data_IF_945553851976
#
_entry.id   IF_945553851976
#
_cell.length_a   1.000
_cell.length_b   1.000
_cell.length_c   1.000
_cell.angle_alpha   90.00
_cell.angle_beta   90.00
_cell.angle_gamma   90.00
#
_symmetry.space_group_name_H-M   'P 1'
#
loop_
_entity.id
_entity.type
_entity.pdbx_description
1 polymer ?
#
# COMPACT_ATOMS: atom_id res chain seq x y z
N UNK A 1 -16.66 33.09 -2.61
CA UNK A 1 -17.87 31.94 -2.40
C UNK A 1 -18.05 32.84 -0.73
N UNK A 2 -19.03 33.02 -0.50
CA UNK A 2 -19.63 33.49 1.04
C UNK A 2 -19.91 32.32 2.36
N UNK A 3 -20.46 31.16 1.86
CA UNK A 3 -20.39 29.97 2.58
C UNK A 3 -19.57 29.39 2.92
N UNK A 4 -19.45 27.84 4.11
CA UNK A 4 -18.72 27.28 3.96
C UNK A 4 -19.23 26.12 3.28
N UNK A 5 -18.65 25.39 2.30
CA UNK A 5 -19.18 24.27 1.48
C UNK A 5 -18.21 23.11 1.85
N UNK A 6 -18.92 22.37 2.91
CA UNK A 6 -18.21 21.04 3.53
C UNK A 6 -18.33 20.25 2.40
N UNK A 7 -19.21 20.10 1.18
CA UNK A 7 -19.05 19.11 0.17
C UNK A 7 -18.25 19.26 -0.86
N UNK A 8 -17.07 20.25 -0.91
CA UNK A 8 -15.84 20.41 -1.56
C UNK A 8 -14.42 19.62 -1.28
N UNK A 9 -15.11 19.26 0.25
CA UNK A 9 -13.48 18.65 0.87
C UNK A 9 -13.78 17.07 0.87
N UNK A 10 -12.56 16.24 1.21
CA UNK A 10 -13.01 14.64 0.71
C UNK A 10 -11.54 14.12 2.15
N UNK A 11 -12.31 13.15 2.57
CA UNK A 11 -11.51 12.46 3.36
C UNK A 11 -12.41 12.45 4.57
N UNK A 12 -13.38 12.83 4.99
CA UNK A 12 -14.25 13.30 6.15
C UNK A 12 -14.83 12.03 6.70
N UNK A 13 -14.97 11.91 8.00
CA UNK A 13 -15.11 10.46 8.52
C UNK A 13 -16.97 10.80 8.02
N UNK A 14 -17.45 9.23 7.89
CA UNK A 14 -18.58 9.28 7.27
C UNK A 14 -19.69 9.71 7.83
N UNK A 15 -20.10 10.01 9.49
CA UNK A 15 -21.09 10.75 9.75
C UNK A 15 -20.93 12.32 9.35
N UNK A 16 -20.33 12.92 8.88
CA UNK A 16 -19.93 13.99 8.69
C UNK A 16 -19.81 14.59 7.21
N UNK A 17 -20.41 13.15 6.37
CA UNK A 17 -20.43 13.34 4.84
C UNK A 17 -19.41 12.64 4.05
N UNK A 18 -18.52 12.00 4.87
CA UNK A 18 -17.94 11.00 4.02
C UNK A 18 -17.87 9.95 3.46
N UNK A 19 -17.33 9.34 2.54
CA UNK A 19 -17.56 8.55 1.86
C UNK A 19 -16.63 6.89 2.75
N UNK A 20 -17.24 6.04 2.18
CA UNK A 20 -17.23 4.50 2.85
C UNK A 20 -16.30 4.03 1.86
N UNK A 21 -14.59 3.58 2.64
CA UNK A 21 -13.84 2.66 1.86
C UNK A 21 -12.90 4.02 1.23
N UNK A 22 -13.15 5.50 1.65
CA UNK A 22 -12.31 6.36 1.25
C UNK A 22 -10.64 6.26 2.30
N UNK A 23 -10.57 5.42 3.35
CA UNK A 23 -9.16 5.51 3.79
C UNK A 23 -8.59 4.39 2.97
N UNK A 24 -9.03 2.99 2.82
CA UNK A 24 -8.61 2.29 2.09
C UNK A 24 -8.00 2.24 0.50
N UNK A 25 -8.78 3.26 -0.39
CA UNK A 25 -9.08 3.23 -1.64
C UNK A 25 -7.86 3.75 -2.58
N UNK A 26 -6.40 4.17 -1.75
CA UNK A 26 -5.42 4.14 -2.66
C UNK A 26 -4.79 2.35 -2.39
N UNK A 27 -5.21 2.10 -0.89
CA UNK A 27 -4.56 1.02 -0.56
C UNK A 27 -4.81 -0.36 -1.97
N UNK A 28 -6.05 -0.04 -1.76
CA UNK A 28 -7.46 -1.07 -3.00
C UNK A 28 -6.87 -1.03 -4.12
N UNK A 29 -6.71 0.13 -4.46
CA UNK A 29 -6.56 0.60 -5.84
C UNK A 29 -5.20 0.04 -6.56
N UNK A 30 -4.27 0.19 -5.84
CA UNK A 30 -2.83 -0.13 -5.96
C UNK A 30 -3.19 -2.08 -6.04
N UNK A 31 -3.52 -2.49 -5.55
CA UNK A 31 -3.96 -3.71 -5.40
C UNK A 31 -4.20 -4.20 -6.70
N UNK A 32 -5.36 -3.59 -7.27
CA UNK A 32 -6.25 -3.69 -8.07
C UNK A 32 -5.26 -3.43 -9.50
N UNK A 33 -4.79 -2.19 -9.67
CA UNK A 33 -3.41 -2.23 -10.67
C UNK A 33 -2.69 -3.42 -10.71
N UNK A 34 -1.76 -3.41 -9.42
CA UNK A 34 -1.34 -5.09 -9.27
C UNK A 34 -1.72 -6.15 -10.01
N UNK A 35 -3.10 -6.16 -9.98
CA UNK A 35 -3.94 -7.64 -10.60
C UNK A 35 -3.85 -7.42 -11.99
N UNK A 36 -4.13 -6.01 -12.90
CA UNK A 36 -4.35 -6.07 -14.24
C UNK A 36 -3.07 -6.40 -14.67
N UNK A 37 -1.93 -5.74 -14.02
CA UNK A 37 -0.36 -6.36 -14.67
C UNK A 37 -0.13 -7.69 -14.43
N UNK A 38 -0.69 -7.99 -13.74
CA UNK A 38 -0.48 -9.92 -13.71
C UNK A 38 -1.45 -10.40 -14.47
N UNK A 39 -2.45 -9.85 -14.75
CA UNK A 39 -2.94 -10.84 -15.91
C UNK A 39 -2.37 -10.27 -17.05
N UNK A 40 -2.04 -9.32 -17.53
CA UNK A 40 -1.23 -8.88 -18.58
C UNK A 40 -0.13 -10.39 -19.00
N UNK A 41 0.16 -10.49 -17.57
CA UNK A 41 1.75 -11.89 -17.94
C UNK A 41 1.11 -13.27 -17.27
N UNK A 42 -0.42 -12.98 -17.29
CA UNK A 42 -0.97 -14.46 -17.01
C UNK A 42 -1.10 -15.22 -15.82
N UNK A 43 -1.27 -13.84 -14.78
CA UNK A 43 -0.31 -14.45 -13.57
C UNK A 43 -1.71 -14.15 -12.88
N UNK A 44 -2.15 -14.44 -11.39
CA UNK A 44 -3.00 -13.99 -10.39
C UNK A 44 -2.31 -13.69 -9.19
N UNK A 45 -3.11 -13.13 -7.81
CA UNK A 45 -2.72 -12.90 -6.71
C UNK A 45 -2.69 -14.13 -5.98
N UNK A 46 -3.24 -14.58 -6.36
CA UNK A 46 -3.35 -15.88 -5.55
C UNK A 46 -2.26 -16.22 -5.04
N UNK A 47 -1.33 -16.63 -3.43
CA UNK A 47 -0.43 -17.10 -3.37
C UNK A 47 0.80 -16.02 -3.38
N UNK A 48 0.77 -14.81 -4.18
CA UNK A 48 1.77 -13.46 -3.92
C UNK A 48 2.26 -13.36 -2.98
N UNK A 49 3.56 -13.34 -3.45
CA UNK A 49 4.28 -12.65 -1.96
C UNK A 49 4.49 -11.54 -2.24
N UNK A 50 4.41 -10.25 -1.02
CA UNK A 50 4.85 -9.17 -1.38
C UNK A 50 5.74 -8.63 -0.18
N UNK A 51 6.50 -7.75 -0.64
CA UNK A 51 7.26 -6.56 0.44
C UNK A 51 6.90 -5.09 0.12
N UNK A 52 6.63 -4.46 1.40
CA UNK A 52 6.29 -3.14 1.38
C UNK A 52 7.09 -2.53 2.58
N UNK A 53 6.49 -1.23 1.93
CA UNK A 53 6.61 0.01 2.97
C UNK A 53 5.91 0.85 3.69
N UNK A 54 5.77 1.16 5.41
CA UNK A 54 4.59 1.67 5.46
C UNK A 54 3.51 1.10 5.91
N UNK A 55 2.57 1.09 6.88
CA UNK A 55 1.46 0.34 7.54
C UNK A 55 0.01 1.44 8.52
N UNK A 56 0.15 2.64 7.15
CA UNK A 56 -0.61 3.81 7.35
C UNK A 56 -2.19 3.22 6.73
N UNK A 57 -2.75 3.82 6.22
CA UNK A 57 -3.94 3.87 5.94
C UNK A 57 -4.07 3.25 4.45
N UNK A 58 -3.01 3.78 3.78
CA UNK A 58 -2.11 2.79 2.75
C UNK A 58 -1.81 1.77 2.55
N UNK A 59 -1.01 1.38 3.00
CA UNK A 59 -0.55 0.08 3.52
C UNK A 59 -1.24 -1.17 4.47
N UNK A 60 -2.80 -0.33 4.98
CA UNK A 60 -3.33 -0.93 5.75
C UNK A 60 -4.30 -1.87 4.35
N UNK A 61 -4.76 -0.93 3.58
CA UNK A 61 -5.79 -0.99 2.76
C UNK A 61 -4.83 -1.89 1.68
N UNK A 62 -3.15 -1.72 1.73
CA UNK A 62 -2.57 -3.48 0.73
C UNK A 62 -3.00 -4.52 1.30
N UNK A 63 -2.50 -4.66 2.68
CA UNK A 63 -2.83 -5.85 3.27
C UNK A 63 -4.21 -6.84 3.17
N UNK A 64 -5.15 -6.29 3.77
CA UNK A 64 -6.38 -6.14 3.73
C UNK A 64 -6.56 -6.68 2.25
N UNK A 65 -6.48 -5.54 1.23
CA UNK A 65 -6.76 -6.19 0.01
C UNK A 65 -6.29 -7.47 -0.66
N UNK A 66 -5.09 -7.89 -0.16
CA UNK A 66 -3.86 -9.04 -1.01
C UNK A 66 -4.31 -9.74 -0.48
N UNK A 67 -4.83 -9.84 0.97
CA UNK A 67 -5.02 -11.21 1.87
C UNK A 67 -6.45 -11.27 1.93
N UNK A 68 -7.46 -10.66 1.17
CA UNK A 68 -8.97 -10.78 0.63
C UNK A 68 -9.07 -11.28 -0.83
N UNK A 69 -7.61 -11.42 -1.76
CA UNK A 69 -7.21 -12.09 -2.90
C UNK A 69 -6.33 -13.30 -2.99
N UNK A 70 -6.03 -13.54 -1.84
CA UNK A 70 -5.45 -14.93 -1.44
C UNK A 70 -4.07 -15.03 -1.48
N UNK A 71 -3.47 -13.61 -1.76
CA UNK A 71 -1.97 -13.06 -1.61
C UNK A 71 -1.60 -13.03 -0.11
N UNK A 72 -0.30 -12.66 0.34
CA UNK A 72 0.43 -12.45 1.65
C UNK A 72 1.34 -11.53 1.50
N UNK A 73 1.35 -10.24 2.41
CA UNK A 73 1.98 -9.76 2.58
C UNK A 73 2.99 -10.01 3.33
N UNK A 74 4.25 -10.35 3.34
CA UNK A 74 4.98 -11.57 4.17
C UNK A 74 6.48 -10.48 4.71
N UNK A 75 6.69 -9.44 3.81
CA UNK A 75 7.30 -8.42 4.89
C UNK A 75 6.72 -6.64 4.56
N UNK A 76 6.74 -6.03 5.97
CA UNK A 76 6.52 -4.61 5.69
C UNK A 76 7.37 -3.70 6.21
N UNK A 77 7.66 -2.74 5.89
CA UNK A 77 8.80 -1.83 6.49
C UNK A 77 8.36 -0.54 7.49
N UNK A 78 8.80 -0.22 8.25
CA UNK A 78 7.88 0.76 9.20
C UNK A 78 9.46 1.99 9.53
N UNK A 79 9.15 2.74 10.31
CA UNK A 79 10.45 3.71 10.73
C UNK A 79 11.41 2.89 11.33
N UNK A 80 11.39 2.45 12.17
CA UNK A 80 12.05 1.86 13.04
C UNK A 80 13.07 0.15 12.63
N UNK A 81 12.34 -0.47 11.43
CA UNK A 81 13.28 -1.35 11.05
C UNK A 81 11.75 -1.75 10.26
N UNK A 82 11.87 -3.37 9.82
CA UNK A 82 11.17 -4.36 9.13
C UNK A 82 10.41 -5.46 9.84
N UNK A 83 9.37 -5.82 9.82
CA UNK A 83 8.83 -7.43 10.21
C UNK A 83 8.99 -8.37 8.57
N UNK A 84 9.82 -9.67 9.20
CA UNK A 84 9.05 -10.65 8.17
C UNK A 84 8.36 -11.79 9.04
N UNK A 85 7.27 -11.70 8.39
CA UNK A 85 6.04 -12.61 8.89
C UNK A 85 6.18 -13.95 7.54
N UNK A 86 6.40 -14.92 7.73
CA UNK A 86 6.02 -15.92 6.69
C UNK A 86 5.23 -16.32 6.41
N UNK A 87 4.24 -16.39 7.07
CA UNK A 87 2.49 -16.34 7.33
C UNK A 87 2.00 -15.08 6.44
N UNK A 88 2.71 -14.44 6.23
CA UNK A 88 1.59 -12.77 6.05
C UNK A 88 1.14 -12.29 6.84
N UNK A 89 0.43 -10.69 7.15
CA UNK A 89 0.04 -10.20 7.11
C UNK A 89 -1.66 -10.63 7.22
N UNK A 90 -2.29 -11.67 7.49
CA UNK A 90 -3.37 -12.60 7.13
C UNK A 90 -4.20 -12.40 8.16
N UNK A 91 -5.81 -12.12 8.01
CA UNK A 91 -6.73 -12.66 8.59
C UNK A 91 -7.02 -11.39 9.67
N UNK A 92 -8.34 -11.26 10.42
CA UNK A 92 -8.44 -10.39 10.42
C UNK A 92 -8.23 -9.43 12.28
N UNK A 93 -6.92 -10.82 12.81
CA UNK A 93 -6.54 -10.81 14.29
C UNK A 93 -5.14 -9.77 14.14
N UNK A 94 -4.51 -9.94 12.62
CA UNK A 94 -3.10 -9.12 12.36
C UNK A 94 -3.55 -7.56 11.90
N UNK A 95 -4.60 -7.92 10.98
CA UNK A 95 -4.76 -6.92 10.54
C UNK A 95 -5.52 -5.69 11.13
N UNK A 96 -6.61 -6.12 12.47
CA UNK A 96 -6.93 -5.34 13.35
C UNK A 96 -5.83 -4.49 14.10
N UNK A 97 -4.59 -5.50 14.34
CA UNK A 97 -3.38 -5.17 15.31
C UNK A 97 -2.82 -4.15 14.93
N UNK A 98 -2.70 -4.17 13.37
CA UNK A 98 -2.08 -3.45 12.77
C UNK A 98 -2.50 -1.68 13.02
N UNK A 99 -4.06 -1.82 12.56
CA UNK A 99 -5.08 -0.35 13.33
C UNK A 99 -4.67 0.10 14.79
N UNK A 100 -4.51 -0.98 15.70
CA UNK A 100 -4.44 -0.72 17.35
C UNK A 100 -2.93 0.03 17.63
N UNK A 101 -1.97 -1.14 16.80
CA UNK A 101 -0.52 -0.53 16.90
C UNK A 101 -0.03 0.84 16.68
N UNK A 102 -0.50 1.34 15.34
CA UNK A 102 -0.56 2.35 14.51
C UNK A 102 -1.29 3.75 15.37
N UNK A 103 -2.28 3.17 15.92
CA UNK A 103 -3.25 4.03 17.02
C UNK A 103 -2.68 4.74 18.13
N UNK A 104 -1.61 3.74 18.81
CA UNK A 104 -0.56 3.45 19.74
C UNK A 104 0.30 4.12 19.42
N UNK A 105 0.87 4.37 18.49
CA UNK A 105 2.78 4.58 18.21
C UNK A 105 2.42 4.10 16.66
N UNK A 106 2.74 5.17 15.82
CA UNK A 106 2.45 5.00 14.15
C UNK A 106 4.18 4.71 13.85
N UNK A 107 4.92 4.94 14.74
CA UNK A 107 6.43 5.05 14.34
C UNK A 107 7.24 3.68 14.90
N UNK A 108 6.76 2.58 15.15
CA UNK A 108 7.60 1.57 15.86
C UNK A 108 6.57 0.41 15.01
N UNK A 109 7.23 -0.55 14.33
CA UNK A 109 6.62 -1.88 13.88
C UNK A 109 6.95 -3.24 15.11
N UNK A 110 8.32 -2.65 15.46
CA UNK A 110 8.60 -3.95 16.61
C UNK A 110 7.46 -4.96 17.19
N UNK A 111 6.27 -3.93 18.00
CA UNK A 111 5.52 -4.47 18.63
C UNK A 111 4.25 -5.91 18.03
N UNK A 112 4.23 -5.65 16.53
CA UNK A 112 3.61 -6.75 15.58
C UNK A 112 4.59 -8.09 15.91
N UNK A 113 5.95 -7.81 15.64
CA UNK A 113 6.99 -9.02 15.85
C UNK A 113 6.94 -9.71 17.28
N UNK A 114 6.44 -8.62 18.58
CA UNK A 114 6.65 -9.29 19.40
C UNK A 114 5.33 -10.01 20.16
N UNK A 115 4.41 -9.28 19.62
CA UNK A 115 2.93 -10.71 19.13
C UNK A 115 2.89 -11.29 18.63
N UNK A 116 3.17 -11.42 17.36
CA UNK A 116 3.20 -12.31 16.58
C UNK A 116 4.23 -13.54 16.40
N UNK A 117 5.12 -13.11 17.41
CA UNK A 117 6.59 -14.16 17.36
C UNK A 117 7.49 -14.31 15.99
N UNK A 118 7.05 -12.90 15.23
CA UNK A 118 7.52 -13.14 13.87
C UNK A 118 8.89 -11.96 13.91
N UNK A 119 10.17 -12.40 12.88
CA UNK A 119 10.93 -11.87 12.88
C UNK A 119 11.02 -10.27 12.67
N UNK A 120 12.13 -9.33 13.19
CA UNK A 120 12.29 -8.19 13.54
C UNK A 120 13.25 -7.37 13.27
N UNK A 121 13.75 -6.76 12.16
CA UNK A 121 15.17 -6.28 11.51
C UNK A 121 14.89 -4.58 12.11
N UNK A 122 15.61 -4.66 13.00
CA UNK A 122 16.20 -2.68 13.17
C UNK A 122 16.71 -1.95 12.40
N UNK A 123 16.06 -0.72 12.21
CA UNK A 123 16.85 0.12 11.40
C UNK A 123 17.52 0.07 10.31
N UNK A 124 16.73 -1.02 9.32
CA UNK A 124 16.50 -1.45 8.70
C UNK A 124 15.48 -1.67 7.37
N UNK A 125 15.26 -1.91 6.00
CA UNK A 125 14.41 -1.86 5.66
C UNK A 125 14.10 -2.99 4.08
N UNK A 126 13.18 -3.53 3.56
CA UNK A 126 13.15 -5.05 3.55
C UNK A 126 12.94 -4.83 1.95
N UNK A 127 13.65 -3.60 1.27
CA UNK A 127 14.74 -3.73 -0.19
C UNK A 127 15.60 -4.84 -0.37
N UNK A 128 15.12 -5.65 -1.74
CA UNK A 128 16.71 -6.67 -1.78
C UNK A 128 16.04 -7.85 -0.87
N UNK A 129 15.27 -8.17 -0.41
CA UNK A 129 14.87 -9.52 0.07
C UNK A 129 14.37 -10.20 -1.05
N UNK A 130 14.90 -11.62 -1.47
CA UNK A 130 14.47 -12.25 -2.69
C UNK A 130 13.34 -12.94 -2.74
N UNK A 131 12.47 -13.66 -1.76
CA UNK A 131 11.57 -14.66 -1.51
C UNK A 131 10.30 -13.70 -1.03
N UNK A 132 10.38 -12.71 -2.39
CA UNK A 132 8.97 -12.00 -2.23
C UNK A 132 8.94 -12.09 -4.01
N UNK A 133 7.48 -11.42 -4.93
CA UNK A 133 7.05 -11.78 -5.41
C UNK A 133 6.71 -10.04 -6.28
N UNK A 134 7.15 -9.69 -5.96
CA UNK A 134 6.60 -7.50 -5.74
C UNK A 134 7.04 -6.87 -4.60
N UNK A 135 7.30 -5.77 -4.65
CA UNK A 135 7.72 -4.66 -3.75
C UNK A 135 6.58 -3.47 -4.04
N UNK A 136 5.92 -2.92 -3.26
CA UNK A 136 5.21 -2.10 -3.23
C UNK A 136 5.50 -0.92 -2.13
N UNK A 137 6.29 -0.01 -2.24
CA UNK A 137 6.66 1.34 -1.64
C UNK A 137 5.50 2.05 -1.41
N UNK A 138 5.03 1.99 -0.03
CA UNK A 138 3.93 2.84 0.21
C UNK A 138 4.01 3.72 1.62
N UNK A 139 5.37 4.00 1.79
CA UNK A 139 4.98 4.77 2.94
C UNK A 139 5.58 6.69 2.45
N UNK A 140 6.55 6.58 2.56
CA UNK A 140 6.80 8.49 2.65
C UNK A 140 7.47 8.41 1.01
N UNK A 141 8.12 10.08 1.03
CA UNK A 141 8.62 10.52 -0.39
C UNK A 141 9.92 9.90 0.08
N UNK A 142 10.59 9.84 -1.21
CA UNK A 142 12.19 8.95 -1.52
C UNK A 142 12.39 8.09 -0.59
N UNK A 143 11.57 7.27 -0.17
CA UNK A 143 11.81 5.91 0.52
C UNK A 143 12.54 5.07 -0.05
N UNK A 144 12.81 4.94 -1.32
CA UNK A 144 13.78 4.02 -2.12
C UNK A 144 14.63 5.33 -2.88
N UNK A 145 16.05 5.08 -2.33
CA UNK A 145 17.28 5.99 -3.05
C UNK A 145 18.16 4.59 -4.35
N UNK A 146 19.16 5.30 -4.80
CA UNK A 146 19.82 4.54 -5.58
C UNK A 146 20.42 3.32 -4.87
N UNK A 147 21.06 3.48 -3.56
CA UNK A 147 21.39 2.03 -2.81
C UNK A 147 20.32 1.20 -2.61
N UNK A 148 19.04 1.05 -2.79
CA UNK A 148 18.02 0.54 -2.57
C UNK A 148 17.08 -0.36 -3.86
N UNK A 149 17.64 0.66 -4.93
CA UNK A 149 16.98 0.65 -6.37
C UNK A 149 18.00 -0.60 -6.97
N UNK A 150 19.58 -0.59 -6.66
CA UNK A 150 20.61 -1.63 -7.06
C UNK A 150 20.70 -2.77 -6.19
N UNK A 151 19.80 -2.85 -4.85
CA UNK A 151 19.33 -4.24 -4.31
C UNK A 151 18.15 -5.08 -4.50
N UNK A 152 17.50 -3.94 -5.22
CA UNK A 152 15.99 -4.46 -5.51
C UNK A 152 16.33 -5.01 -6.98
N UNK A 153 17.08 -4.30 -7.99
CA UNK A 153 17.33 -5.07 -9.03
C UNK A 153 17.96 -6.03 -9.53
N UNK A 154 19.46 -6.30 -8.18
CA UNK A 154 20.03 -7.89 -7.77
C UNK A 154 19.16 -8.72 -7.44
N UNK A 155 18.05 -8.24 -6.78
CA UNK A 155 17.48 -9.83 -5.88
C UNK A 155 16.36 -10.03 -7.13
N UNK A 156 16.20 -10.29 -8.13
CA UNK A 156 15.36 -10.78 -9.51
C UNK A 156 13.80 -10.74 -9.03
N UNK A 157 13.62 -10.00 -8.13
CA UNK A 157 11.90 -9.44 -7.95
C UNK A 157 11.55 -8.72 -9.47
N UNK A 158 10.25 -9.51 -9.95
CA UNK A 158 10.04 -9.09 -11.24
C UNK A 158 9.14 -8.10 -11.22
N UNK A 159 8.52 -7.70 -10.23
CA UNK A 159 7.49 -6.06 -9.92
C UNK A 159 7.74 -5.43 -8.97
N UNK A 160 7.72 -3.95 -9.68
CA UNK A 160 7.82 -2.72 -8.61
C UNK A 160 6.86 -2.04 -8.70
N UNK A 161 5.67 -1.93 -7.77
CA UNK A 161 4.56 -1.09 -7.68
C UNK A 161 4.81 -0.02 -6.78
N UNK A 162 4.87 1.18 -7.61
CA UNK A 162 4.98 2.86 -6.54
C UNK A 162 3.34 3.03 -6.24
N UNK A 163 3.22 2.83 -4.86
CA UNK A 163 2.13 2.98 -4.46
C UNK A 163 2.03 4.97 -3.68
N UNK A 164 3.30 5.36 -3.02
CA UNK A 164 3.28 6.25 -2.58
C UNK A 164 3.39 7.59 -3.42
N UNK A 165 3.33 8.51 -3.06
CA UNK A 165 3.70 9.42 -3.93
C UNK A 165 5.38 9.90 -4.00
N UNK A 166 5.79 9.75 -5.04
CA UNK A 166 7.12 9.43 -5.21
C UNK A 166 8.00 8.85 -3.91
N UNK A 167 7.88 7.69 -4.17
CA UNK A 167 8.42 6.86 -3.13
C UNK A 167 10.03 6.55 -3.41
N UNK A 168 9.94 6.67 -5.20
CA UNK A 168 11.61 6.64 -5.55
C UNK A 168 12.18 8.31 -5.83
N UNK A 169 13.32 8.10 -5.59
CA UNK A 169 14.16 9.11 -6.42
C UNK A 169 14.19 9.28 -7.35
N UNK A 170 14.71 9.97 -8.63
CA UNK A 170 14.04 10.46 -9.77
C UNK A 170 15.49 9.47 -10.13
N UNK A 171 17.10 9.51 -9.75
CA UNK A 171 17.69 8.81 -10.32
C UNK A 171 17.47 7.14 -9.90
N UNK A 172 16.97 6.83 -9.07
CA UNK A 172 16.72 5.43 -8.63
C UNK A 172 15.67 4.61 -9.41
N UNK A 173 14.46 5.79 -9.66
CA UNK A 173 13.57 5.33 -10.66
C UNK A 173 14.22 5.39 -12.27
N UNK A 174 14.60 6.06 -12.60
CA UNK A 174 15.37 6.17 -14.12
C UNK A 174 16.51 4.59 -13.84
N UNK A 175 17.22 4.14 -13.30
CA UNK A 175 17.77 3.42 -12.74
C UNK A 175 16.81 1.74 -13.44
N UNK A 176 15.86 1.69 -11.99
CA UNK A 176 15.03 0.43 -11.96
C UNK A 176 14.23 0.17 -13.33
N UNK A 177 13.57 1.28 -13.92
CA UNK A 177 13.14 1.17 -15.41
C UNK A 177 14.05 1.22 -16.53
N UNK A 178 15.15 0.96 -16.48
CA UNK A 178 16.44 0.77 -17.20
C UNK A 178 16.64 -1.11 -17.41
N UNK A 179 16.19 -1.97 -16.09
CA UNK A 179 16.01 -3.08 -15.92
C UNK A 179 15.37 -4.07 -16.63
N UNK A 180 15.41 -4.73 -17.39
CA UNK A 180 14.61 -5.74 -18.42
C UNK A 180 13.68 -6.98 -17.72
N UNK A 181 14.09 -6.90 -16.20
CA UNK A 181 13.41 -8.31 -15.66
C UNK A 181 12.38 -8.07 -14.86
N UNK A 182 12.44 -6.46 -15.31
CA UNK A 182 11.64 -5.11 -13.43
C UNK A 182 10.95 -4.97 -14.66
N UNK A 183 9.21 -4.93 -14.25
CA UNK A 183 7.91 -4.07 -14.33
C UNK A 183 7.95 -3.11 -13.46
N UNK A 184 8.10 -1.95 -14.07
CA UNK A 184 7.92 -0.61 -13.25
C UNK A 184 6.18 -0.22 -13.28
N UNK A 185 5.55 0.09 -12.30
CA UNK A 185 4.56 0.67 -12.49
C UNK A 185 4.35 1.68 -11.69
N UNK A 186 4.34 3.05 -12.48
CA UNK A 186 4.31 4.52 -11.95
C UNK A 186 3.35 4.66 -10.77
N UNK A 187 3.66 5.85 -9.85
CA UNK A 187 3.00 5.74 -8.54
C UNK A 187 1.38 6.88 -8.75
N UNK A 188 2.05 7.47 -10.29
CA UNK A 188 0.70 8.45 -10.30
C UNK A 188 -1.07 7.59 -11.27
N UNK A 189 -0.75 6.16 -11.68
CA UNK A 189 -1.71 5.50 -12.30
C UNK A 189 -2.01 4.58 -11.01
N UNK A 190 -0.78 4.35 -10.12
CA UNK A 190 -0.85 3.20 -9.05
C UNK A 190 -2.20 3.74 -8.22
N UNK A 191 -1.83 5.03 -7.66
CA UNK A 191 -2.15 5.51 -6.59
C UNK A 191 -3.65 6.30 -6.74
N UNK A 192 -4.11 6.36 -7.93
CA UNK A 192 -5.16 7.34 -8.42
C UNK A 192 -6.42 6.57 -7.55
N UNK A 193 -6.58 5.90 -7.44
CA UNK A 193 -8.16 5.01 -6.93
C UNK A 193 -8.28 6.03 -5.44
N UNK A 194 -7.41 6.38 -4.85
CA UNK A 194 -7.56 7.48 -3.59
C UNK A 194 -8.06 8.82 -4.35
N UNK A 195 -7.58 9.48 -5.28
CA UNK A 195 -8.55 10.44 -5.53
C UNK A 195 -9.87 10.68 -6.73
N UNK A 196 -10.27 9.54 -6.85
CA UNK A 196 -10.95 8.80 -7.69
C UNK A 196 -12.29 8.89 -6.67
N UNK A 197 -11.83 7.65 -5.65
CA UNK A 197 -12.98 7.62 -4.12
C UNK A 197 -13.41 9.25 -3.99
N UNK A 198 -12.79 10.03 -3.39
CA UNK A 198 -12.58 11.44 -3.67
C UNK A 198 -13.46 12.27 -4.01
N UNK A 199 -13.41 11.98 -5.65
CA UNK A 199 -14.65 12.36 -6.65
C UNK A 199 -15.76 12.12 -6.28
N UNK A 200 -16.24 10.40 -6.06
CA UNK A 200 -17.31 9.87 -5.88
C UNK A 200 -17.82 10.33 -4.17
N UNK A 201 -16.95 10.89 -3.11
CA UNK A 201 -17.22 11.63 -1.88
C UNK A 201 -17.97 12.71 -2.75
N UNK A 202 -17.69 13.61 -3.26
CA UNK A 202 -17.85 14.75 -3.57
C UNK A 202 -18.93 14.72 -4.11
N UNK A 203 -19.57 14.07 -4.97
CA UNK A 203 -20.77 14.11 -5.98
C UNK A 203 -21.74 13.04 -5.16
N UNK A 204 -21.62 12.44 -3.90
CA UNK A 204 -22.29 12.07 -3.18
C UNK A 204 -23.10 13.21 -2.23
N UNK A 205 -22.13 13.87 -1.57
CA UNK A 205 -22.25 14.90 -1.31
C UNK A 205 -23.02 16.30 -1.97
N UNK A 206 -22.83 16.08 -2.91
CA UNK A 206 -23.65 17.24 -4.19
C UNK A 206 -25.50 17.04 -4.08
N UNK A 207 -25.19 15.34 -4.15
CA UNK A 207 -26.14 14.30 -4.21
C UNK A 207 -27.12 14.66 -2.92
N UNK A 208 -26.45 14.80 -1.79
CA UNK A 208 -27.37 14.45 -0.42
C UNK A 208 -27.67 13.09 -0.14
N UNK A 209 -26.75 11.91 -0.96
CA UNK A 209 -26.75 10.32 -0.36
C UNK A 209 -25.51 9.80 -0.12
N UNK A 210 -25.93 8.74 0.43
CA UNK A 210 -24.37 7.64 0.62
C UNK A 210 -24.36 6.95 -0.22
N UNK A 211 -23.80 5.86 -0.68
CA UNK A 211 -23.41 4.81 -1.54
C UNK A 211 -22.95 4.08 -0.65
N UNK A 212 -23.39 2.35 -0.52
CA UNK A 212 -22.69 1.50 -0.20
C UNK A 212 -21.51 1.37 -0.52
N UNK A 213 -20.52 0.50 0.67
CA UNK A 213 -19.42 -0.12 0.19
C UNK A 213 -18.93 -0.44 -1.08
N UNK A 214 -19.97 -1.50 -1.77
CA UNK A 214 -19.90 -2.32 -3.08
C UNK A 214 -20.62 -1.49 -4.05
N UNK A 215 -20.86 -0.30 -3.92
CA UNK A 215 -21.36 0.39 -5.15
C UNK A 215 -19.76 1.76 -5.22
N UNK A 216 -18.97 1.77 -3.97
CA UNK A 216 -18.05 2.65 -3.94
C UNK A 216 -17.12 2.12 -4.78
N UNK A 217 -16.56 0.44 -4.41
CA UNK A 217 -15.61 -0.66 -4.92
C UNK A 217 -16.02 -0.96 -6.51
#
# INVERSE_FOLDING_TARGET
VGAAEFGAMSGKAVCTGGSILRPEATGFGAVYYLREVLKHDGKGIEGLRVAMSGYGNVGWGIMKKIDELGGKVTYFAGPDGYIHDPDGVCGEEKLNFILEMRAKDPMHCKPYADKFGVDFVEGQKCWGVKDVDVYMPAATQNDVNMEWAKKIAESGVPYYIEVGNMPTTNDALAFLMEQKHLTVAPSKAVNACGVSVSELEMAQNAQRIYWTAEEVE
#
